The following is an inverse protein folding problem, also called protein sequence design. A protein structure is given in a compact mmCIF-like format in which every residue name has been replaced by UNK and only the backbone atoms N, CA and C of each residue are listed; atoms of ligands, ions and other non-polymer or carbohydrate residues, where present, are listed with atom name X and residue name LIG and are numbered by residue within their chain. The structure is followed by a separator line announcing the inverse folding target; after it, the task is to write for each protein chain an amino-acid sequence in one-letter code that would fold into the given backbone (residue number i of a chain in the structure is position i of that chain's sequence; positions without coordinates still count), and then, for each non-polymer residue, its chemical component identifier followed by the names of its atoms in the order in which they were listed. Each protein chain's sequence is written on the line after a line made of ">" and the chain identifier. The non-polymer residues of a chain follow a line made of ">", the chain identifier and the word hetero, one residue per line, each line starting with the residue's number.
data_IF_873253451645
#
_entry.id   IF_873253451645
#
_cell.length_a   1.000
_cell.length_b   1.000
_cell.length_c   1.000
_cell.angle_alpha   90.00
_cell.angle_beta   90.00
_cell.angle_gamma   90.00
#
_symmetry.space_group_name_H-M   'P 1'
#
loop_
_entity.id
_entity.type
_entity.pdbx_description
1 polymer ?
#
# COMPACT_ATOMS: atom_id res chain seq x y z
N UNK A 1 -28.11 -13.93 -2.92
CA UNK A 1 -27.95 -13.88 -1.43
C UNK A 1 -28.94 -12.63 -0.68
N UNK A 2 -29.72 -13.78 0.41
CA UNK A 2 -30.43 -13.11 1.19
C UNK A 2 -30.04 -12.64 2.21
N UNK A 3 -30.81 -11.08 2.44
CA UNK A 3 -30.49 -9.94 3.31
C UNK A 3 -29.93 -10.42 4.71
N UNK A 4 -30.27 -11.87 4.90
CA UNK A 4 -29.80 -12.62 6.31
C UNK A 4 -28.17 -13.00 6.49
N UNK A 5 -27.56 -13.23 5.02
CA UNK A 5 -26.21 -13.78 4.60
C UNK A 5 -25.72 -12.40 5.02
N UNK A 6 -25.76 -11.92 4.50
CA UNK A 6 -25.44 -10.10 4.46
C UNK A 6 -25.21 -10.05 5.91
N UNK A 7 -26.05 -9.93 6.93
CA UNK A 7 -26.04 -9.82 8.19
C UNK A 7 -24.90 -10.52 9.17
N UNK A 8 -24.80 -11.91 8.66
CA UNK A 8 -24.32 -12.97 9.46
C UNK A 8 -22.81 -12.60 8.35
N UNK A 9 -22.49 -12.17 7.30
CA UNK A 9 -21.33 -12.11 7.42
C UNK A 9 -20.25 -10.51 8.08
N UNK A 10 -22.20 -9.77 8.41
CA UNK A 10 -21.37 -8.23 8.91
C UNK A 10 -21.24 -8.67 10.20
N UNK A 11 -21.71 -9.54 11.06
CA UNK A 11 -21.63 -9.82 12.62
C UNK A 11 -20.56 -10.89 12.42
N UNK A 12 -19.93 -11.77 11.37
CA UNK A 12 -18.40 -12.73 11.67
C UNK A 12 -17.24 -11.23 11.55
N UNK A 13 -17.87 -10.03 10.66
CA UNK A 13 -16.46 -9.00 10.73
C UNK A 13 -16.41 -8.59 12.36
N UNK A 14 -17.74 -8.28 13.01
CA UNK A 14 -17.38 -8.01 14.40
C UNK A 14 -16.64 -9.15 15.69
N UNK A 15 -17.29 -10.27 15.15
CA UNK A 15 -16.51 -11.29 15.70
C UNK A 15 -14.69 -11.55 15.68
N UNK A 16 -14.11 -11.44 14.12
CA UNK A 16 -12.55 -11.70 13.58
C UNK A 16 -12.00 -10.20 14.37
N UNK A 17 -12.66 -9.32 14.58
CA UNK A 17 -12.01 -7.92 14.80
C UNK A 17 -12.00 -7.92 16.26
N UNK A 18 -12.52 -8.96 17.11
CA UNK A 18 -12.28 -8.83 18.96
C UNK A 18 -11.25 -10.28 18.85
N UNK A 19 -10.51 -11.01 17.71
CA UNK A 19 -9.40 -11.56 18.36
C UNK A 19 -8.29 -11.32 18.51
N UNK A 20 -7.46 -10.90 19.70
CA UNK A 20 -6.07 -10.09 19.42
C UNK A 20 -5.63 -11.58 17.98
N UNK A 21 -5.08 -11.57 16.81
CA UNK A 21 -3.59 -11.97 16.72
C UNK A 21 -2.70 -12.32 17.39
N UNK A 22 -2.66 -12.72 18.40
CA UNK A 22 -1.30 -13.01 18.94
C UNK A 22 0.25 -13.53 17.69
N UNK A 23 0.30 -12.68 16.61
CA UNK A 23 1.48 -12.64 15.96
C UNK A 23 2.56 -11.66 16.91
N UNK A 24 2.84 -11.60 17.93
CA UNK A 24 4.09 -10.98 18.68
C UNK A 24 4.99 -11.20 18.03
N UNK A 25 5.23 -10.32 16.89
CA UNK A 25 6.59 -9.63 17.17
C UNK A 25 6.93 -8.43 18.16
N UNK A 26 7.32 -9.00 19.42
CA UNK A 26 7.79 -7.86 20.66
C UNK A 26 8.49 -6.38 20.43
N UNK A 27 7.89 -5.84 19.49
CA UNK A 27 8.08 -4.45 19.28
C UNK A 27 7.05 -3.27 20.36
N UNK A 28 7.86 -2.67 21.31
CA UNK A 28 6.98 -2.20 22.29
C UNK A 28 6.22 -1.42 21.24
N UNK A 29 5.44 -0.94 21.33
CA UNK A 29 4.64 0.98 21.11
C UNK A 29 4.62 1.97 21.94
N UNK A 30 5.96 2.18 21.49
CA UNK A 30 6.56 3.38 22.13
C UNK A 30 5.86 4.41 21.69
N UNK A 31 4.91 4.77 21.05
CA UNK A 31 4.71 6.41 20.34
C UNK A 31 3.43 6.85 20.52
N UNK A 32 3.22 8.25 20.61
CA UNK A 32 2.33 8.97 20.17
C UNK A 32 0.75 8.51 19.12
N UNK A 33 0.11 7.92 19.68
CA UNK A 33 -1.16 7.26 19.43
C UNK A 33 -1.79 8.46 18.67
N UNK A 34 -2.32 8.04 17.58
CA UNK A 34 -2.84 9.10 16.60
C UNK A 34 -3.78 8.32 16.24
N UNK A 35 -5.43 8.91 16.13
CA UNK A 35 -6.72 8.65 15.59
C UNK A 35 -7.27 9.06 14.80
N UNK A 36 -7.99 8.33 13.85
CA UNK A 36 -8.41 9.66 12.64
C UNK A 36 -10.00 8.69 12.35
N UNK A 37 -10.80 9.49 12.13
CA UNK A 37 -12.53 8.95 11.75
C UNK A 37 -12.12 9.09 10.25
N UNK A 38 -12.22 8.33 8.82
CA UNK A 38 -11.86 8.37 7.62
C UNK A 38 -13.60 8.00 7.13
N UNK A 39 -13.85 9.05 6.15
CA UNK A 39 -15.18 9.05 5.40
C UNK A 39 -14.62 9.27 3.91
N UNK A 40 -14.45 7.73 3.32
CA UNK A 40 -14.15 8.33 1.85
C UNK A 40 -15.56 7.66 1.13
N UNK A 41 -15.50 8.87 0.21
CA UNK A 41 -17.05 8.88 -0.63
C UNK A 41 -16.94 8.95 -2.30
N UNK A 42 -17.21 7.70 -2.86
CA UNK A 42 -17.07 7.60 -4.19
C UNK A 42 -18.21 7.76 -4.83
N UNK A 43 -17.47 8.72 -6.08
CA UNK A 43 -18.68 9.27 -7.09
C UNK A 43 -18.06 8.80 -8.40
N UNK A 44 -19.09 7.72 -9.01
CA UNK A 44 -18.85 7.21 -9.93
C UNK A 44 -19.53 8.25 -11.60
N UNK A 45 -18.40 8.69 -12.16
CA UNK A 45 -18.63 9.84 -13.18
C UNK A 45 -19.08 8.85 -14.03
N UNK A 46 -19.62 8.05 -14.85
CA UNK A 46 -20.01 7.14 -16.24
C UNK A 46 -20.76 6.56 -15.37
N UNK A 47 -21.76 6.96 -14.83
CA UNK A 47 -23.21 6.71 -14.84
C UNK A 47 -24.35 5.63 -15.93
N UNK A 48 -25.06 4.80 -15.64
CA UNK A 48 -25.82 4.11 -16.66
C UNK A 48 -25.44 3.14 -17.38
N UNK A 49 -23.67 2.65 -16.94
CA UNK A 49 -23.92 1.42 -16.86
C UNK A 49 -23.73 0.24 -16.13
N UNK A 50 -23.66 -1.03 -16.35
CA UNK A 50 -23.16 -1.98 -15.29
C UNK A 50 -21.49 -1.42 -14.58
N UNK A 51 -21.14 -1.28 -12.82
CA UNK A 51 -19.86 -0.87 -13.01
C UNK A 51 -19.50 -1.99 -12.25
N UNK A 52 -18.37 -1.90 -11.47
CA UNK A 52 -18.13 -2.98 -10.49
C UNK A 52 -16.70 -2.05 -10.05
N UNK A 53 -16.83 -2.05 -8.98
CA UNK A 53 -15.42 -1.65 -8.24
C UNK A 53 -14.87 -2.51 -6.73
N UNK A 54 -13.65 -2.30 -7.07
CA UNK A 54 -12.81 -2.76 -6.02
C UNK A 54 -11.92 -2.06 -5.13
N UNK A 55 -12.29 -1.64 -3.44
CA UNK A 55 -11.91 -0.29 -2.78
C UNK A 55 -11.10 -1.05 -1.83
N UNK A 56 -9.68 -0.87 -1.38
CA UNK A 56 -8.67 -1.30 -0.92
C UNK A 56 -9.31 -0.83 0.39
N UNK A 57 -8.98 -1.58 1.45
CA UNK A 57 -9.41 -1.25 2.78
C UNK A 57 -8.32 -1.20 3.64
N UNK A 58 -8.01 -0.33 4.35
CA UNK A 58 -6.50 -0.31 5.47
C UNK A 58 -6.00 -1.64 5.94
N UNK A 59 -5.24 -1.68 6.02
CA UNK A 59 -4.18 -2.61 7.10
C UNK A 59 -4.34 -2.57 8.34
N UNK A 60 -4.60 -4.01 8.85
CA UNK A 60 -4.50 -4.14 10.59
C UNK A 60 -2.76 -4.50 10.00
N UNK A 61 -1.83 -3.69 10.85
CA UNK A 61 -0.93 -3.63 11.42
C UNK A 61 0.25 -3.50 12.82
N UNK A 62 0.89 -3.87 12.99
CA UNK A 62 2.06 -3.51 14.47
C UNK A 62 1.32 -2.00 14.94
N UNK A 63 1.69 -1.28 13.71
CA UNK A 63 1.33 0.27 13.63
C UNK A 63 0.10 0.99 13.65
N UNK A 64 -1.30 -0.14 13.14
CA UNK A 64 -2.09 0.44 12.67
C UNK A 64 -3.17 -0.54 12.82
N UNK A 65 -3.83 0.06 13.65
CA UNK A 65 -5.04 -1.12 14.12
C UNK A 65 -6.64 0.04 13.19
N UNK A 66 -7.04 -0.90 12.53
CA UNK A 66 -8.57 -0.06 12.09
C UNK A 66 -9.88 -0.80 12.22
N UNK A 67 -10.77 -0.04 12.78
CA UNK A 67 -12.13 -0.21 13.52
C UNK A 67 -13.05 0.22 12.80
N UNK A 68 -14.40 0.15 12.98
CA UNK A 68 -15.64 0.46 12.43
C UNK A 68 -16.32 0.63 11.12
N UNK A 69 -15.60 -0.20 10.05
CA UNK A 69 -15.28 0.00 9.12
C UNK A 69 -17.46 -0.38 9.10
N UNK A 70 -17.64 0.54 7.89
CA UNK A 70 -18.95 0.64 7.62
C UNK A 70 -19.18 0.91 6.32
N UNK A 71 -19.85 0.46 5.25
CA UNK A 71 -19.85 0.95 4.29
C UNK A 71 -21.46 1.12 3.49
N UNK A 72 -21.92 2.04 2.73
CA UNK A 72 -23.06 2.67 2.25
C UNK A 72 -23.24 3.12 0.61
N UNK A 73 -24.35 2.72 0.47
CA UNK A 73 -24.80 3.19 -1.21
C UNK A 73 -25.48 2.37 -1.61
N UNK A 74 -25.89 2.64 -3.03
CA UNK A 74 -26.67 1.89 -3.77
C UNK A 74 -26.23 0.87 -4.81
N UNK A 75 -25.20 0.27 -4.54
CA UNK A 75 -24.78 -0.95 -5.23
C UNK A 75 -25.58 -2.73 -4.81
N UNK A 76 -24.95 -3.31 -5.55
CA UNK A 76 -25.49 -4.38 -5.08
C UNK A 76 -24.22 -5.91 -4.92
N UNK A 77 -24.56 -6.48 -4.15
CA UNK A 77 -23.78 -8.15 -3.88
C UNK A 77 -22.35 -7.56 -3.68
N UNK A 78 -22.47 -6.61 -2.01
CA UNK A 78 -21.32 -6.36 -1.30
C UNK A 78 -20.57 -7.62 -0.89
N UNK A 79 -19.42 -7.85 -1.14
CA UNK A 79 -18.60 -8.11 -0.48
C UNK A 79 -16.84 -7.81 -0.01
N UNK A 80 -15.88 -8.72 0.53
CA UNK A 80 -14.82 -8.41 1.15
C UNK A 80 -14.11 -9.68 0.81
N UNK A 81 -13.18 -9.23 0.00
CA UNK A 81 -11.74 -10.49 0.30
C UNK A 81 -10.71 -9.80 1.10
N UNK A 82 -10.46 -10.88 2.03
CA UNK A 82 -9.33 -10.73 3.44
C UNK A 82 -7.96 -11.29 2.72
N UNK A 83 -7.81 -11.53 1.68
CA UNK A 83 -6.91 -12.64 0.72
C UNK A 83 -6.11 -11.04 0.28
N UNK A 84 -4.75 -11.13 0.80
CA UNK A 84 -3.56 -10.08 1.02
C UNK A 84 -4.40 -8.80 0.57
N UNK A 85 -4.56 -7.89 0.05
CA UNK A 85 -5.11 -6.85 0.22
C UNK A 85 -5.79 -6.69 0.92
N UNK A 86 -7.04 -6.16 1.81
CA UNK A 86 -8.47 -6.22 2.07
C UNK A 86 -8.91 -5.43 0.73
N UNK A 87 -10.14 -5.84 0.13
CA UNK A 87 -11.12 -5.17 -0.80
C UNK A 87 -12.18 -5.28 -0.46
N UNK A 88 -13.05 -4.53 -0.64
CA UNK A 88 -14.18 -4.48 -1.01
C UNK A 88 -14.53 -4.30 -2.68
N UNK A 89 -15.37 -5.46 -2.68
CA UNK A 89 -15.98 -5.54 -3.99
C UNK A 89 -17.86 -5.36 -3.82
N UNK A 90 -18.19 -3.98 -5.18
CA UNK A 90 -19.31 -3.91 -5.19
C UNK A 90 -19.71 -4.24 -5.94
N UNK A 91 -20.64 -4.12 -6.57
CA UNK A 91 -21.29 -4.07 -7.96
C UNK A 91 -22.88 -2.77 -8.72
N UNK A 92 -22.78 -2.26 -9.55
CA UNK A 92 -23.99 -1.74 -9.90
C UNK A 92 -24.44 -1.93 -10.78
N UNK A 93 -25.72 -2.20 -11.08
CA UNK A 93 -26.67 -2.55 -11.98
C UNK A 93 -26.84 -1.19 -13.42
N UNK A 94 -27.45 -0.84 -14.05
CA UNK A 94 -27.40 0.57 -14.91
C UNK A 94 -28.19 1.51 -14.01
N UNK A 95 -27.27 1.75 -13.08
CA UNK A 95 -27.53 2.82 -11.95
C UNK A 95 -27.14 4.42 -12.34
N UNK A 96 -27.95 5.42 -12.93
CA UNK A 96 -28.28 6.21 -13.15
C UNK A 96 -26.67 7.48 -12.34
N UNK A 97 -26.95 7.02 -10.86
CA UNK A 97 -25.60 8.05 -9.97
C UNK A 97 -25.09 6.56 -8.96
N UNK A 98 -24.49 6.15 -9.92
CA UNK A 98 -23.99 5.01 -8.36
C UNK A 98 -23.26 5.55 -7.06
N UNK A 99 -23.13 5.27 -6.29
CA UNK A 99 -22.77 5.90 -4.94
C UNK A 99 -21.88 4.40 -4.13
N UNK A 100 -21.04 5.10 -3.40
CA UNK A 100 -20.47 4.23 -2.19
C UNK A 100 -19.50 5.39 -1.19
N UNK A 101 -20.19 4.83 -0.09
CA UNK A 101 -19.32 5.63 0.75
C UNK A 101 -18.75 4.69 2.10
N UNK A 102 -17.63 4.86 2.22
CA UNK A 102 -16.72 3.85 3.25
C UNK A 102 -16.23 4.71 4.35
N UNK A 103 -16.33 4.18 5.67
CA UNK A 103 -16.17 4.98 6.77
C UNK A 103 -15.28 3.91 7.51
N UNK A 104 -14.42 4.35 8.08
CA UNK A 104 -13.56 3.25 8.92
C UNK A 104 -12.61 4.51 10.35
N UNK A 105 -12.22 3.74 11.39
CA UNK A 105 -11.90 4.12 12.05
C UNK A 105 -10.09 3.86 12.01
N UNK A 106 -8.82 4.76 11.93
CA UNK A 106 -7.65 4.27 12.11
C UNK A 106 -6.90 4.95 12.94
N UNK A 107 -6.14 3.48 14.06
CA UNK A 107 -5.30 4.49 14.71
C UNK A 107 -3.70 3.99 14.56
N UNK A 108 -3.19 4.90 14.63
CA UNK A 108 -2.00 4.95 14.43
C UNK A 108 -0.74 5.06 15.61
N UNK A 109 0.18 4.28 15.36
CA UNK A 109 0.94 3.98 16.19
C UNK A 109 2.60 4.75 16.05
N UNK A 110 3.37 5.69 16.48
CA UNK A 110 4.96 5.32 16.07
C UNK A 110 5.74 4.82 15.57
N UNK A 111 6.50 4.86 14.51
CA UNK A 111 7.31 3.48 14.46
C UNK A 111 8.56 4.32 13.92
N UNK A 112 9.32 4.00 14.83
CA UNK A 112 11.05 4.05 14.53
C UNK A 112 12.03 2.72 14.60
N UNK A 113 12.67 2.58 13.52
CA UNK A 113 13.44 1.76 13.25
C UNK A 113 15.34 2.07 13.26
N UNK A 114 15.62 1.89 14.63
CA UNK A 114 17.32 2.01 14.76
C UNK A 114 17.97 0.67 14.33
N UNK A 115 18.48 1.33 13.21
CA UNK A 115 19.46 0.40 11.85
C UNK A 115 20.34 0.21 12.91
N UNK A 116 21.19 0.85 13.91
CA UNK A 116 22.56 0.06 14.35
C UNK A 116 22.12 -0.92 14.84
N UNK A 117 20.77 -1.13 15.77
CA UNK A 117 20.72 -2.28 15.87
C UNK A 117 20.46 -3.48 15.60
N UNK A 118 20.24 -3.76 14.29
CA UNK A 118 19.39 -4.55 13.51
C UNK A 118 20.78 -5.39 13.54
N UNK A 119 20.87 -6.94 13.58
CA UNK A 119 21.96 -7.50 13.61
C UNK A 119 21.62 -8.71 12.13
N UNK A 120 22.48 -8.61 11.44
CA UNK A 120 22.44 -9.50 10.27
C UNK A 120 22.71 -10.88 10.81
N UNK A 121 21.61 -11.76 10.49
CA UNK A 121 21.41 -13.38 10.90
C UNK A 121 21.29 -14.43 9.70
N UNK A 122 22.50 -14.73 9.19
CA UNK A 122 22.23 -15.68 7.98
C UNK A 122 21.75 -16.62 7.83
N UNK A 123 21.37 -16.91 9.12
CA UNK A 123 21.03 -18.58 9.38
C UNK A 123 19.00 -18.16 9.75
N UNK A 124 18.82 -17.04 10.01
CA UNK A 124 17.35 -16.71 10.00
C UNK A 124 16.57 -17.21 8.89
N UNK A 125 15.52 -18.43 9.32
CA UNK A 125 14.64 -18.72 8.58
C UNK A 125 13.39 -17.83 8.43
N UNK A 126 13.18 -17.52 6.99
CA UNK A 126 12.34 -16.55 6.68
C UNK A 126 10.66 -17.15 6.59
N UNK A 127 9.95 -16.18 7.51
CA UNK A 127 8.49 -16.29 7.48
C UNK A 127 7.81 -16.83 6.42
N UNK A 128 6.37 -17.98 6.02
CA UNK A 128 6.29 -17.58 4.84
C UNK A 128 5.79 -16.66 4.46
N UNK A 129 5.05 -15.97 4.89
CA UNK A 129 4.55 -14.47 4.41
C UNK A 129 5.75 -13.50 3.96
N UNK A 130 6.73 -13.79 4.67
CA UNK A 130 8.18 -12.78 4.18
C UNK A 130 8.77 -13.48 3.06
N UNK A 131 8.91 -14.60 2.76
CA UNK A 131 9.28 -15.20 1.62
C UNK A 131 8.38 -15.15 0.21
N UNK A 132 6.85 -14.96 0.80
CA UNK A 132 6.06 -14.57 -0.23
C UNK A 132 6.74 -13.14 -1.24
N UNK A 133 7.21 -12.58 -0.32
CA UNK A 133 7.71 -10.92 -1.15
C UNK A 133 8.65 -10.73 -1.86
N UNK A 134 9.67 -12.40 -1.78
CA UNK A 134 10.44 -13.12 -2.63
C UNK A 134 9.81 -12.95 -4.37
N UNK A 135 8.70 -13.19 -4.44
CA UNK A 135 8.02 -13.83 -6.16
C UNK A 135 8.19 -12.64 -6.50
N UNK A 136 8.30 -12.96 -7.58
CA UNK A 136 7.86 -12.26 -8.94
C UNK A 136 6.67 -11.41 -9.22
N UNK A 137 6.31 -10.62 -9.90
CA UNK A 137 5.06 -10.30 -10.00
C UNK A 137 4.81 -10.03 -11.62
N UNK A 138 4.02 -9.87 -12.30
CA UNK A 138 3.90 -9.35 -14.03
C UNK A 138 4.84 -7.77 -14.09
N UNK A 139 4.30 -6.93 -12.96
CA UNK A 139 5.14 -5.50 -13.27
C UNK A 139 6.26 -5.34 -12.60
N UNK A 140 6.93 -6.18 -11.45
CA UNK A 140 8.26 -6.18 -10.58
C UNK A 140 8.44 -7.31 -11.20
N UNK A 141 9.18 -8.29 -12.09
CA UNK A 141 9.88 -9.17 -12.43
C UNK A 141 11.08 -9.35 -11.20
N UNK A 142 11.89 -10.52 -11.21
CA UNK A 142 13.44 -10.50 -10.37
C UNK A 142 14.47 -11.08 -11.47
N UNK A 143 14.04 -11.29 -12.71
CA UNK A 143 15.40 -11.84 -13.27
C UNK A 143 15.47 -10.76 -14.58
N UNK A 144 16.41 -11.11 -15.74
CA UNK A 144 16.62 -10.50 -16.35
C UNK A 144 17.56 -9.12 -16.46
N UNK A 145 17.21 -8.13 -16.99
CA UNK A 145 17.58 -6.58 -16.27
C UNK A 145 17.77 -5.86 -15.41
N UNK A 146 16.69 -7.21 -14.40
CA UNK A 146 16.06 -6.11 -13.35
C UNK A 146 17.45 -7.13 -12.50
N UNK A 147 17.91 -8.49 -12.43
CA UNK A 147 18.99 -9.00 -11.66
C UNK A 147 19.94 -8.59 -12.02
N UNK A 148 20.73 -7.96 -13.22
CA UNK A 148 21.78 -7.65 -14.10
C UNK A 148 22.15 -6.21 -13.30
N UNK A 149 20.91 -5.46 -12.88
CA UNK A 149 21.61 -3.99 -12.42
C UNK A 149 21.35 -4.13 -10.91
N UNK A 150 20.68 -5.07 -10.16
CA UNK A 150 20.72 -5.01 -8.55
C UNK A 150 21.95 -5.92 -8.09
N UNK A 151 22.38 -6.78 -9.03
CA UNK A 151 23.89 -7.62 -8.89
C UNK A 151 24.82 -6.31 -8.87
N UNK A 152 24.71 -5.42 -10.52
CA UNK A 152 25.97 -4.61 -10.22
C UNK A 152 25.94 -3.76 -9.29
N UNK A 153 24.58 -2.99 -8.70
CA UNK A 153 24.35 -1.66 -7.49
C UNK A 153 25.41 -2.72 -6.35
N UNK A 154 24.79 -3.79 -6.27
CA UNK A 154 25.43 -4.71 -5.05
C UNK A 154 26.68 -5.18 -4.95
N UNK A 155 27.49 -5.44 -5.97
CA UNK A 155 29.20 -5.90 -6.36
C UNK A 155 29.68 -5.55 -5.10
N UNK A 156 30.01 -6.65 -4.26
CA UNK A 156 30.87 -6.42 -3.18
C UNK A 156 30.37 -6.04 -1.67
N UNK A 157 29.07 -5.75 -2.26
CA UNK A 157 28.48 -5.41 -1.19
C UNK A 157 27.64 -7.04 0.31
N UNK A 158 28.21 -6.65 1.24
CA UNK A 158 27.91 -7.88 2.07
C UNK A 158 26.51 -7.38 3.23
N UNK A 159 26.03 -8.40 3.34
CA UNK A 159 24.79 -8.21 3.97
C UNK A 159 23.24 -7.91 3.54
N UNK A 160 22.11 -8.16 4.07
CA UNK A 160 21.01 -7.59 3.37
C UNK A 160 20.80 -5.98 3.44
N UNK A 161 20.68 -5.01 4.70
CA UNK A 161 20.79 -3.93 4.86
C UNK A 161 21.58 -3.33 4.23
N UNK A 162 22.77 -3.62 3.97
CA UNK A 162 23.74 -2.92 3.20
C UNK A 162 23.11 -2.76 1.36
N UNK A 163 23.12 -4.08 1.13
CA UNK A 163 22.28 -3.98 0.04
C UNK A 163 21.47 -3.43 0.00
N UNK A 164 20.06 -3.80 0.52
CA UNK A 164 19.32 -2.81 0.70
C UNK A 164 19.47 -1.35 0.33
N UNK A 165 20.36 -0.95 1.04
CA UNK A 165 21.12 0.88 1.49
C UNK A 165 21.52 1.31 -0.01
N UNK A 166 22.52 0.40 -0.41
CA UNK A 166 23.35 0.21 -1.76
C UNK A 166 21.90 0.65 -3.21
N UNK A 167 20.72 -0.28 -2.83
CA UNK A 167 19.87 -0.32 -4.04
C UNK A 167 19.16 1.59 -3.57
N UNK A 168 18.50 1.34 -2.53
CA UNK A 168 17.86 2.90 -2.02
C UNK A 168 18.93 4.04 -2.39
N UNK A 169 20.20 3.72 -2.14
CA UNK A 169 20.65 5.01 -3.12
C UNK A 169 20.94 5.38 -4.42
N UNK A 170 20.99 4.02 -4.93
CA UNK A 170 21.20 4.29 -6.27
C UNK A 170 19.61 4.60 -6.94
N UNK A 171 18.44 3.89 -6.73
CA UNK A 171 17.18 4.73 -6.84
C UNK A 171 17.19 5.96 -6.50
N UNK A 172 17.45 6.66 -5.10
CA UNK A 172 17.37 7.95 -5.00
C UNK A 172 18.07 8.87 -5.45
N UNK A 173 19.09 8.32 -6.22
CA UNK A 173 20.34 9.08 -7.21
C UNK A 173 20.00 9.51 -8.82
N UNK A 174 19.68 8.06 -9.17
CA UNK A 174 19.65 8.15 -10.64
C UNK A 174 17.59 7.84 -10.99
N UNK A 175 16.56 7.82 -9.93
CA UNK A 175 15.66 8.04 -10.70
C UNK A 175 14.85 9.38 -10.37
N UNK A 176 13.95 9.95 -11.38
CA UNK A 176 13.52 11.31 -11.43
C UNK A 176 12.05 11.08 -11.14
N UNK A 177 11.35 12.31 -10.20
CA UNK A 177 9.93 12.07 -10.46
C UNK A 177 9.73 13.13 -11.36
N UNK A 178 8.53 12.56 -12.36
CA UNK A 178 7.76 12.77 -13.67
C UNK A 178 6.45 12.79 -13.22
N UNK A 179 5.77 14.62 -13.30
CA UNK A 179 4.48 14.47 -13.06
C UNK A 179 3.58 14.73 -14.15
N UNK A 180 4.19 14.68 -14.96
CA UNK A 180 3.24 14.44 -16.39
C UNK A 180 2.90 12.99 -16.73
N UNK A 181 3.11 12.11 -16.00
CA UNK A 181 2.95 10.54 -15.88
C UNK A 181 1.71 10.64 -15.21
N UNK A 182 0.78 9.74 -15.76
CA UNK A 182 -0.80 9.71 -15.71
C UNK A 182 -0.53 8.73 -14.11
N UNK A 183 -1.92 9.15 -13.62
CA UNK A 183 -2.24 8.55 -12.27
C UNK A 183 -0.97 7.88 -11.24
N UNK A 184 -1.03 7.53 -11.05
CA UNK A 184 0.54 6.89 -9.92
C UNK A 184 1.99 6.33 -10.75
N UNK A 185 1.37 5.92 -12.32
CA UNK A 185 2.96 5.45 -13.13
C UNK A 185 2.70 3.55 -13.11
N UNK A 186 2.94 3.49 -13.93
CA UNK A 186 2.78 1.68 -14.17
C UNK A 186 3.15 0.84 -13.16
N UNK A 187 4.38 1.20 -13.27
CA UNK A 187 5.25 0.13 -12.13
C UNK A 187 6.19 -0.80 -12.71
N UNK A 188 6.29 -0.96 -14.14
CA UNK A 188 6.69 -1.61 -14.85
C UNK A 188 8.19 -1.58 -14.98
N UNK A 189 8.88 -2.32 -13.99
CA UNK A 189 10.55 -2.36 -12.94
C UNK A 189 10.98 -2.37 -15.34
N UNK A 190 10.61 -3.49 -15.86
CA UNK A 190 11.25 -3.98 -16.76
C UNK A 190 11.36 -2.87 -17.61
N UNK A 191 10.38 -2.09 -17.99
CA UNK A 191 10.15 -1.14 -19.37
C UNK A 191 10.82 0.19 -18.70
N UNK A 192 10.69 0.34 -17.71
CA UNK A 192 11.67 1.39 -17.32
C UNK A 192 13.14 1.28 -17.38
N UNK A 193 13.24 0.06 -16.47
CA UNK A 193 15.14 0.02 -16.76
C UNK A 193 15.56 -0.52 -18.51
N UNK A 194 14.89 -1.13 -19.23
CA UNK A 194 15.10 -1.39 -20.71
C UNK A 194 15.02 0.21 -21.66
N UNK A 195 14.51 1.01 -20.84
CA UNK A 195 14.22 2.34 -21.60
C UNK A 195 15.25 3.39 -21.23
N UNK A 196 15.77 3.18 -20.22
CA UNK A 196 17.04 4.01 -19.52
C UNK A 196 16.84 5.31 -19.59
N UNK A 197 15.31 5.84 -19.54
CA UNK A 197 14.65 7.03 -18.73
C UNK A 197 14.26 6.55 -17.33
N UNK A 198 15.44 6.87 -16.66
CA UNK A 198 15.08 6.37 -15.21
C UNK A 198 13.98 7.65 -14.79
N UNK A 199 12.92 7.84 -14.84
CA UNK A 199 11.56 8.74 -14.50
C UNK A 199 10.52 8.11 -14.43
N UNK A 200 9.53 8.89 -13.31
CA UNK A 200 8.39 8.01 -13.25
C UNK A 200 7.37 8.58 -11.82
N UNK A 201 6.30 8.02 -11.56
CA UNK A 201 6.02 8.67 -10.32
C UNK A 201 6.28 7.30 -9.30
N UNK A 202 5.85 7.44 -8.22
CA UNK A 202 5.96 6.79 -6.68
C UNK A 202 5.25 5.14 -6.94
N UNK A 203 4.60 4.95 -8.07
CA UNK A 203 4.73 3.64 -8.23
C UNK A 203 5.51 3.44 -8.89
N UNK A 204 6.58 4.24 -9.97
CA UNK A 204 7.63 3.73 -10.61
C UNK A 204 8.93 3.22 -10.00
N UNK A 205 8.82 4.41 -9.25
CA UNK A 205 10.34 4.68 -8.07
C UNK A 205 10.00 3.28 -7.45
N UNK A 206 9.40 3.11 -6.62
CA UNK A 206 9.10 2.24 -5.37
C UNK A 206 9.19 0.27 -5.95
N UNK A 207 8.34 0.62 -7.42
CA UNK A 207 8.69 -0.46 -8.15
C UNK A 207 9.74 -1.18 -8.21
N UNK A 208 10.71 -0.17 -8.84
CA UNK A 208 12.18 -0.50 -9.04
C UNK A 208 13.13 -0.95 -7.69
N UNK A 209 12.66 -0.15 -6.80
CA UNK A 209 13.20 -0.53 -5.58
C UNK A 209 12.71 -1.87 -5.16
N UNK A 210 11.70 -2.25 -5.16
CA UNK A 210 11.40 -3.51 -4.99
C UNK A 210 11.67 -4.62 -5.70
N UNK A 211 11.82 -4.16 -6.71
CA UNK A 211 12.19 -5.37 -7.77
C UNK A 211 13.54 -5.71 -7.82
N UNK A 212 14.37 -4.72 -7.60
CA UNK A 212 15.93 -4.69 -7.66
C UNK A 212 16.04 -5.17 -5.82
N UNK A 213 15.50 -4.93 -5.22
CA UNK A 213 15.50 -5.98 -3.59
C UNK A 213 15.14 -7.28 -3.43
N UNK A 214 14.14 -8.07 -4.23
CA UNK A 214 13.74 -9.15 -4.51
C UNK A 214 14.74 -9.68 -5.15
N UNK A 215 15.47 -9.79 -6.56
CA UNK A 215 16.50 -9.53 -7.62
C UNK A 215 18.18 -9.99 -6.34
N UNK A 216 17.84 -9.49 -5.44
CA UNK A 216 19.10 -10.42 -4.79
C UNK A 216 18.99 -10.65 -3.57
N UNK A 217 17.67 -11.50 -3.50
CA UNK A 217 17.20 -11.99 -2.15
C UNK A 217 16.81 -11.33 -1.35
N UNK A 218 16.21 -10.13 -1.20
CA UNK A 218 16.12 -9.65 -0.07
C UNK A 218 14.16 -9.07 -0.17
N UNK A 219 13.30 -9.50 0.65
CA UNK A 219 12.34 -10.02 0.64
C UNK A 219 11.50 -7.92 0.56
N UNK A 220 10.33 -7.46 -0.42
CA UNK A 220 10.38 -6.49 -0.30
C UNK A 220 8.96 -6.17 -0.73
N UNK A 221 8.16 -5.18 -0.40
CA UNK A 221 6.40 -5.16 -0.95
C UNK A 221 6.87 -3.33 -1.21
N UNK A 222 5.61 -3.32 -1.80
CA UNK A 222 5.09 -1.76 -2.04
C UNK A 222 3.85 -1.61 -0.89
N UNK A 223 3.71 -0.89 -0.75
CA UNK A 223 2.98 -0.08 0.31
C UNK A 223 2.22 1.20 -0.04
N UNK A 224 0.94 0.84 -0.17
CA UNK A 224 0.09 1.84 -1.15
C UNK A 224 -0.74 2.56 0.37
N UNK A 225 -0.96 3.94 0.36
CA UNK A 225 -2.01 4.41 1.52
C UNK A 225 -2.49 5.84 1.16
N UNK A 226 -3.34 6.41 2.10
CA UNK A 226 -3.72 7.80 1.84
C UNK A 226 -3.19 8.34 3.15
N UNK A 227 -2.47 9.68 2.94
CA UNK A 227 -1.74 10.31 3.67
C UNK A 227 -2.53 11.32 4.34
N UNK A 228 -2.93 10.80 6.00
CA UNK A 228 -3.95 11.68 6.92
C UNK A 228 -3.16 12.39 7.89
N UNK A 229 -2.43 13.34 7.62
CA UNK A 229 -1.97 14.80 8.89
C UNK A 229 -1.10 15.56 7.52
N UNK A 230 -0.27 16.19 8.48
CA UNK A 230 0.85 16.78 7.69
C UNK A 230 2.13 15.89 8.07
N UNK A 231 3.04 15.49 7.17
CA UNK A 231 4.61 15.35 7.29
C UNK A 231 5.36 16.23 7.20
N UNK A 232 6.49 15.65 8.20
CA UNK A 232 7.95 16.88 8.89
C UNK A 232 8.88 16.63 7.72
N UNK A 233 8.54 15.74 6.71
CA UNK A 233 9.65 14.80 5.76
C UNK A 233 9.40 15.68 4.23
N UNK A 234 8.15 16.15 4.12
CA UNK A 234 7.60 16.12 2.57
C UNK A 234 6.79 17.59 2.78
N UNK A 235 7.08 18.32 2.43
CA UNK A 235 5.57 19.31 2.15
C UNK A 235 5.11 19.36 1.09
N UNK A 236 5.66 18.67 -0.50
CA UNK A 236 5.75 18.44 -1.57
C UNK A 236 4.29 17.35 -2.20
N UNK A 237 4.28 16.68 -1.07
CA UNK A 237 3.18 15.38 -1.65
C UNK A 237 1.98 15.76 -0.60
N UNK A 238 1.48 17.03 -1.30
CA UNK A 238 0.15 17.58 -0.66
C UNK A 238 -0.12 18.31 0.69
N UNK A 239 -0.74 19.14 0.72
CA UNK A 239 -1.16 20.12 1.93
C UNK A 239 -2.01 19.43 2.32
N UNK A 240 -2.07 18.77 3.45
CA UNK A 240 -3.14 18.50 4.48
C UNK A 240 -3.40 19.79 4.54
N UNK A 241 -4.94 20.28 4.53
CA UNK A 241 -5.77 21.20 5.14
C UNK A 241 -5.65 21.18 6.92
N UNK A 242 -5.39 22.75 7.51
CA UNK A 242 -5.52 22.98 9.03
C UNK A 242 -6.32 21.64 9.35
N UNK A 243 -7.45 20.87 9.27
CA UNK A 243 -8.03 19.68 9.54
C UNK A 243 -7.47 18.69 9.19
N UNK A 244 -5.75 18.53 9.13
CA UNK A 244 -5.84 17.35 8.84
C UNK A 244 -6.07 16.12 7.74
N UNK A 245 -7.33 16.55 6.95
CA UNK A 245 -7.31 15.84 5.63
C UNK A 245 -7.15 16.99 4.81
N UNK A 246 -6.66 16.13 3.50
CA UNK A 246 -6.36 16.94 1.97
C UNK A 246 -7.88 16.27 1.95
N UNK A 247 -8.59 17.90 1.23
CA UNK A 247 -9.56 17.66 0.97
C UNK A 247 -10.05 17.10 -0.76
N UNK A 248 -10.26 15.74 -0.65
CA UNK A 248 -10.71 14.82 -1.43
C UNK A 248 -12.09 15.08 -2.41
N UNK A 249 -11.59 16.44 -2.67
CA UNK A 249 -13.39 17.11 -3.22
C UNK A 249 -12.95 16.64 -4.57
N UNK A 250 -13.59 15.65 -4.99
CA UNK A 250 -14.26 15.87 -6.27
C UNK A 250 -13.40 15.03 -7.48
N UNK A 251 -13.38 13.90 -7.74
CA UNK A 251 -13.86 13.32 -9.06
C UNK A 251 -12.00 13.32 -10.00
N UNK A 252 -10.82 13.71 -9.02
CA UNK A 252 -10.01 14.19 -9.37
C UNK A 252 -8.94 13.67 -8.13
N UNK A 253 -8.37 12.36 -8.34
CA UNK A 253 -7.32 12.04 -7.57
C UNK A 253 -7.74 11.88 -5.98
N UNK A 254 -8.24 9.95 -5.97
CA UNK A 254 -7.06 9.60 -4.97
C UNK A 254 -5.51 9.59 -5.52
N UNK A 255 -5.15 10.64 -5.11
CA UNK A 255 -4.16 10.69 -4.90
C UNK A 255 -3.40 10.21 -3.99
N UNK A 256 -3.81 9.40 -3.67
CA UNK A 256 -2.89 8.41 -2.50
C UNK A 256 -1.26 8.98 -2.69
N UNK A 257 -0.97 9.93 -1.84
CA UNK A 257 0.19 9.89 -1.33
C UNK A 257 0.74 8.54 -1.05
N UNK A 258 1.71 8.20 -1.92
CA UNK A 258 2.22 6.73 -1.59
C UNK A 258 3.43 6.80 -0.56
N UNK A 259 3.24 6.54 0.66
CA UNK A 259 4.08 7.23 1.53
C UNK A 259 5.37 6.40 1.24
N UNK A 260 6.66 6.46 0.85
CA UNK A 260 7.67 6.08 1.08
C UNK A 260 8.06 6.08 2.91
#
# INVERSE_FOLDING_TARGET
>A
MQRRDFLRNTAILGAVMATPSTVLGEGKAMGNKRVFDLTLNHEILEAGKKTRLWIPLPFIREYQSVSDIKFDGNFSNPSVDYKGVPTLYVDYAEVAKPTLSVKFRVETFERNTDFSKVKFNPNEKLSPETEFYLKPTQHIPNDGIVKQKAEEITKGVKGDLERAKAIYTWVANTMQRDNTVLGCGTGDVKAILESGKLVGKCTDINSVFVGLCRAVGIPAREIFGIRVGQSRFSNEMGKADEKGLAAISGGQQLRGDLGL
#
